data_IF_223262499530
#
_entry.id   IF_223262499530
#
_cell.length_a   1.000
_cell.length_b   1.000
_cell.length_c   1.000
_cell.angle_alpha   90.00
_cell.angle_beta   90.00
_cell.angle_gamma   90.00
#
_symmetry.space_group_name_H-M   'P 1'
#
loop_
_entity.id
_entity.type
_entity.pdbx_description
1 polymer ?
#
# COMPACT_ATOMS: atom_id res chain seq x y z
N UNK A 1 -20.94 6.40 4.69
CA UNK A 1 -19.81 5.07 5.50
C UNK A 1 -20.73 4.22 6.43
N UNK A 2 -21.86 3.79 6.17
CA UNK A 2 -22.75 2.14 7.27
C UNK A 2 -22.84 1.78 5.72
N UNK A 3 -23.52 1.93 4.79
CA UNK A 3 -23.66 1.32 3.75
C UNK A 3 -22.36 0.46 3.01
N UNK A 4 -21.20 1.53 2.88
CA UNK A 4 -20.30 0.85 2.53
C UNK A 4 -19.48 -0.02 3.03
N UNK A 5 -19.30 0.09 4.56
CA UNK A 5 -18.70 -1.18 5.79
C UNK A 5 -19.96 -2.25 5.74
N UNK A 6 -20.91 -1.92 5.94
CA UNK A 6 -21.99 -3.36 5.37
C UNK A 6 -22.16 -4.36 4.38
N UNK A 7 -21.79 -3.43 3.02
CA UNK A 7 -21.72 -4.57 2.40
C UNK A 7 -20.91 -4.75 1.99
N UNK A 8 -19.11 -5.05 1.77
CA UNK A 8 -17.99 -5.37 2.31
C UNK A 8 -17.94 -5.85 3.45
N UNK A 9 -18.89 -6.00 4.49
CA UNK A 9 -19.23 -7.08 5.68
C UNK A 9 -19.65 -8.34 5.41
N UNK A 10 -20.89 -8.26 4.56
CA UNK A 10 -21.63 -9.25 3.71
C UNK A 10 -21.24 -9.95 2.49
N UNK A 11 -19.98 -9.28 1.87
CA UNK A 11 -19.79 -9.81 0.71
C UNK A 11 -20.03 -8.99 -0.30
N UNK A 12 -19.90 -8.53 -1.25
CA UNK A 12 -19.77 -7.93 -3.05
C UNK A 12 -19.38 -8.61 -3.61
N UNK A 13 -19.87 -8.71 -5.04
CA UNK A 13 -19.58 -9.68 -6.33
C UNK A 13 -20.40 -8.91 -7.15
N UNK A 14 -19.42 -8.57 -8.17
CA UNK A 14 -20.29 -7.58 -9.84
C UNK A 14 -19.48 -7.72 -10.49
N UNK A 15 -19.91 -7.92 -11.81
CA UNK A 15 -19.34 -7.86 -13.17
C UNK A 15 -19.55 -6.14 -13.35
N UNK A 16 -18.27 -5.53 -13.69
CA UNK A 16 -18.02 -4.28 -13.81
C UNK A 16 -19.55 -3.46 -15.06
N UNK A 17 -19.89 -2.73 -14.40
CA UNK A 17 -20.56 -2.24 -15.72
C UNK A 17 -20.56 -2.00 -17.02
N UNK A 18 -21.13 -2.44 -17.70
CA UNK A 18 -20.70 -2.67 -19.46
C UNK A 18 -18.98 -3.19 -19.83
N UNK A 19 -18.89 -3.68 -18.94
CA UNK A 19 -17.90 -4.68 -18.89
C UNK A 19 -17.68 -5.24 -20.60
N UNK A 20 -16.25 -5.30 -20.62
CA UNK A 20 -15.14 -5.29 -22.37
C UNK A 20 -14.50 -4.04 -23.08
N UNK A 21 -14.44 -3.79 -24.14
CA UNK A 21 -13.27 -2.89 -24.88
C UNK A 21 -13.82 -1.55 -24.99
N UNK A 22 -14.98 -1.37 -24.81
CA UNK A 22 -15.48 0.13 -24.18
C UNK A 22 -15.06 0.25 -23.24
N UNK A 23 -14.79 -0.20 -22.32
CA UNK A 23 -14.67 0.55 -20.35
C UNK A 23 -12.61 0.37 -20.35
N UNK A 24 -12.32 -1.23 -21.15
CA UNK A 24 -11.26 -1.57 -20.89
C UNK A 24 -10.64 -1.69 -21.96
N UNK A 25 -9.82 -1.33 -23.05
CA UNK A 25 -9.46 -2.38 -23.90
C UNK A 25 -8.25 -3.84 -24.13
N UNK A 26 -7.32 -3.66 -22.55
CA UNK A 26 -6.73 -4.38 -22.39
C UNK A 26 -7.38 -5.78 -21.25
N UNK A 27 -8.20 -5.32 -20.40
CA UNK A 27 -8.21 -6.28 -19.40
C UNK A 27 -8.88 -7.44 -19.73
N UNK A 28 -8.90 -8.65 -19.94
CA UNK A 28 -9.47 -10.01 -19.75
C UNK A 28 -10.83 -9.83 -19.24
N UNK A 29 -11.54 -10.94 -19.97
CA UNK A 29 -13.15 -11.09 -19.28
C UNK A 29 -13.33 -11.20 -17.65
N UNK A 30 -12.33 -11.71 -17.10
CA UNK A 30 -11.84 -12.31 -15.39
C UNK A 30 -12.17 -11.02 -15.19
N UNK A 31 -11.29 -10.24 -15.71
CA UNK A 31 -10.36 -8.77 -14.76
C UNK A 31 -12.14 -8.51 -14.16
N UNK A 32 -13.09 -8.31 -15.27
CA UNK A 32 -14.34 -7.13 -14.77
C UNK A 32 -14.81 -7.57 -13.57
N UNK A 33 -14.57 -9.11 -13.51
CA UNK A 33 -15.82 -9.61 -12.02
C UNK A 33 -14.72 -9.63 -11.00
N UNK A 34 -15.22 -8.31 -9.81
CA UNK A 34 -14.97 -8.15 -8.83
C UNK A 34 -15.63 -8.48 -8.11
N UNK A 35 -14.81 -9.14 -6.60
CA UNK A 35 -15.39 -9.58 -5.83
C UNK A 35 -14.67 -8.93 -4.20
N UNK A 36 -15.23 -8.61 -3.55
CA UNK A 36 -14.45 -7.61 -2.19
C UNK A 36 -15.63 -8.47 -0.75
N UNK A 37 -14.60 -9.25 0.08
CA UNK A 37 -15.45 -9.86 1.45
C UNK A 37 -14.70 -9.36 2.51
N UNK A 38 -15.01 -9.04 4.00
CA UNK A 38 -14.55 -8.96 5.40
C UNK A 38 -14.23 -10.74 5.17
N UNK A 39 -13.06 -11.31 5.72
CA UNK A 39 -12.62 -12.68 6.00
C UNK A 39 -13.45 -12.56 7.24
N UNK A 40 -14.33 -13.31 8.13
CA UNK A 40 -14.69 -13.43 9.32
C UNK A 40 -13.07 -14.09 10.16
N UNK A 41 -13.19 -14.47 9.95
CA UNK A 41 -11.75 -15.56 10.97
C UNK A 41 -10.46 -14.29 11.43
N UNK A 42 -9.87 -13.55 10.28
CA UNK A 42 -9.21 -12.63 10.28
C UNK A 42 -10.00 -11.08 11.01
N UNK A 43 -10.86 -10.81 9.82
CA UNK A 43 -11.21 -9.55 10.16
C UNK A 43 -10.90 -8.31 9.05
N UNK A 44 -10.17 -9.52 8.26
CA UNK A 44 -9.12 -8.33 7.10
C UNK A 44 -10.25 -8.55 5.84
N UNK A 45 -10.01 -6.93 4.93
CA UNK A 45 -10.73 -6.94 3.80
C UNK A 45 -10.41 -7.67 2.86
N UNK A 46 -10.63 -8.76 2.12
CA UNK A 46 -9.88 -9.37 0.67
C UNK A 46 -11.04 -8.94 -0.08
N UNK A 47 -10.22 -9.11 -1.14
CA UNK A 47 -10.72 -9.00 -2.73
C UNK A 47 -9.85 -8.93 -3.73
N UNK A 48 -10.35 -8.48 -5.11
CA UNK A 48 -9.90 -8.57 -6.32
C UNK A 48 -9.32 -10.38 -6.79
N UNK A 49 -8.42 -9.90 -7.61
CA UNK A 49 -8.24 -11.45 -8.72
C UNK A 49 -6.77 -11.14 -9.62
N UNK A 50 -6.31 -12.24 -10.17
CA UNK A 50 -5.08 -11.92 -10.98
C UNK A 50 -5.23 -11.17 -12.35
N UNK A 51 -6.51 -11.04 -12.54
CA UNK A 51 -6.77 -10.42 -13.78
C UNK A 51 -7.18 -8.89 -14.02
N UNK A 52 -7.04 -8.15 -12.12
CA UNK A 52 -7.69 -7.18 -12.39
C UNK A 52 -6.79 -7.02 -11.67
N UNK A 53 -6.50 -4.67 -10.87
CA UNK A 53 -5.55 -3.65 -10.70
C UNK A 53 -6.81 -2.89 -9.46
N UNK A 54 -7.22 -4.06 -8.80
CA UNK A 54 -7.57 -3.12 -7.56
C UNK A 54 -7.14 -1.72 -6.45
N UNK A 55 -5.74 -2.25 -6.34
CA UNK A 55 -5.13 -1.35 -5.44
C UNK A 55 -4.17 0.23 -6.47
N UNK A 56 -3.89 1.00 -6.04
CA UNK A 56 -3.09 1.93 -6.97
C UNK A 56 -1.73 1.34 -7.50
N UNK A 57 -1.95 0.38 -7.53
CA UNK A 57 -0.16 -0.25 -8.20
C UNK A 57 -1.22 -0.92 -9.36
N UNK A 58 -1.89 -0.06 -10.21
CA UNK A 58 -2.95 -0.47 -11.12
C UNK A 58 -2.74 -0.99 -12.78
N UNK A 59 -1.37 -0.87 -12.91
CA UNK A 59 -0.78 -1.06 -14.38
C UNK A 59 -1.25 -2.45 -14.90
N UNK A 60 -1.97 -2.07 -15.90
CA UNK A 60 -2.67 -3.28 -16.97
C UNK A 60 -1.58 -3.26 -17.76
N UNK A 61 -1.24 -4.34 -18.18
CA UNK A 61 -0.29 -4.54 -19.26
C UNK A 61 -0.83 -4.59 -20.64
N UNK A 62 -0.10 -4.18 -21.28
CA UNK A 62 -0.88 -3.52 -23.06
C UNK A 62 0.04 -4.26 -23.92
N UNK A 63 1.08 -4.67 -24.15
CA UNK A 63 1.95 -5.07 -25.25
C UNK A 63 1.39 -7.01 -25.31
N UNK A 64 0.99 -7.34 -27.03
CA UNK A 64 0.63 -8.12 -27.69
C UNK A 64 2.04 -8.60 -27.68
N UNK A 65 3.45 -7.81 -27.93
CA UNK A 65 4.36 -8.00 -28.33
C UNK A 65 5.28 -9.00 -27.30
N UNK A 66 5.34 -8.37 -26.02
CA UNK A 66 5.70 -8.96 -25.19
C UNK A 66 5.14 -9.59 -24.32
N UNK A 67 3.87 -10.26 -24.83
CA UNK A 67 2.89 -10.83 -24.23
C UNK A 67 2.23 -10.54 -23.00
N UNK A 68 2.19 -9.26 -22.42
CA UNK A 68 1.61 -8.82 -20.90
C UNK A 68 0.19 -8.09 -21.72
N UNK A 69 -0.42 -8.16 -22.79
CA UNK A 69 -1.38 -7.54 -23.35
C UNK A 69 -2.42 -8.31 -21.91
N UNK A 70 -2.99 -7.54 -21.30
CA UNK A 70 -5.02 -7.48 -20.36
C UNK A 70 -4.29 -8.61 -19.24
N UNK A 71 -2.44 -8.74 -18.65
CA UNK A 71 -2.14 -9.04 -17.37
C UNK A 71 -1.79 -7.99 -16.89
N UNK A 72 -2.39 -8.07 -15.52
CA UNK A 72 -1.98 -6.67 -14.06
C UNK A 72 0.17 -7.26 -14.15
N UNK A 73 0.20 -6.22 -14.29
CA UNK A 73 1.83 -6.20 -13.55
C UNK A 73 1.89 -6.21 -12.12
N UNK A 74 1.13 -5.79 -11.49
CA UNK A 74 1.15 -5.91 -9.86
C UNK A 74 -0.11 -6.19 -9.12
N UNK A 75 -0.88 -7.13 -9.58
CA UNK A 75 -2.51 -7.73 -8.88
C UNK A 75 -1.73 -7.84 -7.35
N UNK A 76 -3.05 -7.00 -6.90
CA UNK A 76 -2.09 -7.21 -5.03
C UNK A 76 -3.84 -7.65 -4.39
N UNK A 77 -4.45 -8.96 -5.10
CA UNK A 77 -5.27 -9.55 -4.23
C UNK A 77 -5.46 -10.12 -3.72
N UNK A 78 -6.72 -10.66 -2.62
CA UNK A 78 -6.21 -11.08 -1.33
C UNK A 78 -6.40 -9.60 -0.56
N UNK A 79 -5.87 -9.81 0.91
CA UNK A 79 -5.49 -8.46 1.91
C UNK A 79 -4.54 -7.37 1.77
N UNK A 80 -4.93 -6.74 0.89
CA UNK A 80 -3.77 -5.73 0.67
C UNK A 80 -3.79 -4.60 2.04
N UNK A 81 -2.40 -4.80 2.44
CA UNK A 81 -2.01 -4.09 3.33
C UNK A 81 -2.39 -2.42 4.26
N UNK A 82 -2.67 -1.77 3.49
CA UNK A 82 -3.31 -0.29 3.38
C UNK A 82 -4.70 -0.23 3.47
N UNK A 83 -5.19 -1.18 2.98
CA UNK A 83 -6.88 -1.13 3.20
C UNK A 83 -7.21 -2.01 4.62
N UNK A 84 -6.40 -2.86 5.20
CA UNK A 84 -6.40 -3.41 6.63
C UNK A 84 -5.76 -1.80 7.80
N UNK A 85 -4.82 -1.21 6.88
CA UNK A 85 -4.74 -0.03 8.14
C UNK A 85 -6.11 1.30 7.60
N UNK A 86 -6.55 1.05 6.70
CA UNK A 86 -7.70 2.39 6.70
C UNK A 86 -8.97 1.80 7.24
N UNK A 87 -9.10 0.35 7.28
CA UNK A 87 -10.20 -0.34 7.69
C UNK A 87 -10.30 0.16 9.30
N UNK A 88 -9.43 -0.68 9.76
CA UNK A 88 -8.63 -0.56 11.18
C UNK A 88 -9.30 1.28 11.83
N UNK A 89 -8.64 1.91 11.10
CA UNK A 89 -8.62 3.47 10.98
C UNK A 89 -10.05 4.27 11.35
N UNK A 90 -11.00 3.52 10.47
CA UNK A 90 -12.56 3.98 10.30
C UNK A 90 -13.11 3.49 11.17
N UNK A 91 -12.94 1.90 11.79
CA UNK A 91 -13.84 1.27 12.75
C UNK A 91 -13.69 1.93 14.04
N UNK A 92 -12.54 2.04 14.50
CA UNK A 92 -11.94 2.60 15.26
C UNK A 92 -12.75 4.32 15.62
N UNK A 93 -12.27 4.67 14.55
CA UNK A 93 -13.30 6.34 14.43
C UNK A 93 -14.73 6.19 14.70
N UNK A 94 -14.91 5.51 13.89
CA UNK A 94 -16.92 5.10 14.21
C UNK A 94 -17.09 4.52 15.34
N UNK A 95 -16.53 3.71 15.84
CA UNK A 95 -16.22 3.23 17.70
C UNK A 95 -16.70 4.58 18.70
N UNK A 96 -15.86 5.52 18.61
CA UNK A 96 -15.30 6.84 19.35
C UNK A 96 -16.86 7.48 18.88
N UNK A 97 -17.13 7.73 17.51
CA UNK A 97 -18.12 8.99 17.23
C UNK A 97 -19.53 7.88 17.26
N UNK A 98 -19.87 6.86 17.64
CA UNK A 98 -20.90 5.90 18.14
C UNK A 98 -20.34 6.36 19.69
N UNK A 99 -19.78 6.13 20.77
CA UNK A 99 -19.54 6.65 22.02
C UNK A 99 -19.84 7.93 22.01
N UNK A 100 -19.93 8.73 21.24
CA UNK A 100 -20.19 10.02 21.68
C UNK A 100 -20.95 10.48 21.17
N UNK A 101 -22.16 9.61 20.65
CA UNK A 101 -24.08 9.75 19.49
C UNK A 101 -23.18 10.54 18.50
N UNK A 102 -22.50 10.91 18.02
CA UNK A 102 -22.31 11.34 16.67
C UNK A 102 -22.59 10.68 15.27
N UNK A 103 -22.59 9.45 15.77
CA UNK A 103 -22.98 8.29 14.69
C UNK A 103 -23.55 7.42 14.84
N UNK A 104 -24.56 6.66 14.39
CA UNK A 104 -25.82 6.66 14.96
C UNK A 104 -26.36 4.71 14.88
N UNK A 105 -24.89 4.45 14.16
CA UNK A 105 -25.10 2.77 14.26
C UNK A 105 -23.94 2.15 14.71
N UNK A 106 -23.97 1.10 15.70
CA UNK A 106 -22.93 0.47 16.86
C UNK A 106 -21.86 -0.43 15.87
N UNK A 107 -22.20 -0.76 14.60
CA UNK A 107 -21.24 -2.05 14.02
C UNK A 107 -21.82 -2.33 12.70
N UNK A 108 -21.67 -3.21 12.67
CA UNK A 108 -22.09 -4.36 11.18
C UNK A 108 -22.81 -5.58 11.58
N UNK A 109 -23.74 -6.44 10.54
CA UNK A 109 -24.10 -6.90 11.02
C UNK A 109 -24.70 -7.79 9.65
N UNK A 110 -24.66 -9.31 9.64
CA UNK A 110 -25.07 -9.97 8.67
C UNK A 110 -26.87 -10.83 8.80
N UNK A 111 -27.47 -11.66 8.71
CA UNK A 111 -28.61 -12.54 9.22
C UNK A 111 -28.24 -13.29 10.04
N UNK A 112 -26.83 -13.48 10.40
CA UNK A 112 -26.42 -14.89 11.15
C UNK A 112 -25.60 -14.05 12.41
N UNK A 113 -24.91 -12.81 12.40
CA UNK A 113 -24.25 -11.95 13.29
C UNK A 113 -24.15 -10.42 13.66
N UNK A 114 -23.62 -9.65 14.42
CA UNK A 114 -23.45 -8.71 14.43
C UNK A 114 -22.15 -8.25 14.99
N UNK A 115 -21.10 -7.84 14.65
CA UNK A 115 -20.08 -7.22 15.09
C UNK A 115 -20.11 -6.22 15.47
N UNK A 116 -19.90 -5.07 16.71
CA UNK A 116 -19.73 -3.93 17.10
C UNK A 116 -18.24 -3.54 16.09
N UNK A 117 -18.04 -1.89 16.25
CA UNK A 117 -16.81 -1.86 15.95
C UNK A 117 -15.70 -1.83 16.45
N UNK A 118 -15.83 -2.44 18.00
CA UNK A 118 -14.99 -2.35 18.55
C UNK A 118 -14.43 -3.97 18.88
N UNK A 119 -15.92 -4.47 18.58
CA UNK A 119 -16.07 -6.26 18.12
C UNK A 119 -14.53 -6.64 16.56
N UNK A 120 -14.97 -6.05 15.82
CA UNK A 120 -13.99 -5.92 14.36
C UNK A 120 -12.31 -5.39 14.59
N UNK A 121 -12.50 -3.90 15.62
CA UNK A 121 -11.28 -3.87 15.50
C UNK A 121 -10.39 -4.79 16.34
N UNK A 122 -10.89 -5.05 17.37
CA UNK A 122 -10.05 -6.38 18.59
C UNK A 122 -9.83 -7.93 17.36
N UNK A 123 -10.47 -8.28 16.60
CA UNK A 123 -10.31 -8.97 15.63
C UNK A 123 -9.36 -8.77 14.77
N UNK A 124 -9.29 -7.55 13.90
CA UNK A 124 -8.19 -7.04 13.32
C UNK A 124 -6.99 -7.12 13.78
N UNK A 125 -6.96 -6.34 15.15
CA UNK A 125 -5.41 -6.24 15.85
C UNK A 125 -4.84 -7.50 16.44
N UNK A 126 -6.04 -8.48 16.59
CA UNK A 126 -5.69 -9.78 17.40
C UNK A 126 -4.57 -10.45 16.15
N UNK A 127 -5.38 -10.26 14.64
CA UNK A 127 -4.52 -11.35 13.62
C UNK A 127 -3.54 -10.37 12.74
N UNK A 128 -3.89 -9.07 12.86
CA UNK A 128 -2.31 -8.49 11.86
C UNK A 128 -1.38 -8.33 11.71
N UNK A 129 -0.49 -8.43 13.40
CA UNK A 129 0.64 -9.02 13.23
C UNK A 129 1.07 -10.54 13.05
N UNK A 130 0.36 -11.53 13.03
CA UNK A 130 0.43 -12.56 12.75
C UNK A 130 0.40 -13.02 11.43
N UNK A 131 -0.45 -12.76 10.76
CA UNK A 131 -0.70 -13.15 9.34
C UNK A 131 0.05 -12.54 8.32
N UNK A 132 0.27 -10.47 8.72
CA UNK A 132 1.52 -9.76 7.99
C UNK A 132 2.69 -9.48 8.20
N UNK A 133 2.80 -9.77 9.43
CA UNK A 133 4.91 -10.05 9.84
C UNK A 133 5.83 -10.82 9.79
N UNK A 134 6.70 -11.12 8.69
CA UNK A 134 7.65 -11.84 8.38
C UNK A 134 8.39 -12.26 9.45
N UNK A 135 7.78 -13.16 10.46
CA UNK A 135 9.51 -12.94 11.51
C UNK A 135 10.79 -13.74 11.17
N UNK A 136 11.48 -14.03 11.84
CA UNK A 136 13.12 -14.40 11.85
C UNK A 136 12.84 -15.95 11.38
N UNK A 137 11.88 -16.35 11.95
CA UNK A 137 11.47 -18.18 12.05
C UNK A 137 10.98 -18.31 10.75
N UNK A 138 9.89 -17.56 9.95
CA UNK A 138 9.24 -17.79 8.84
C UNK A 138 10.05 -18.54 7.71
N UNK A 139 9.17 -19.80 7.95
CA UNK A 139 9.84 -21.02 6.88
C UNK A 139 9.33 -21.04 5.70
N UNK A 140 8.28 -20.33 4.66
CA UNK A 140 7.51 -20.14 3.75
C UNK A 140 8.40 -19.92 2.77
N UNK A 141 8.57 -20.82 1.58
CA UNK A 141 9.41 -21.14 0.13
C UNK A 141 9.79 -19.28 -0.32
N UNK A 142 8.10 -18.80 -0.52
CA UNK A 142 8.25 -17.42 -0.52
C UNK A 142 9.32 -16.27 0.45
N UNK A 143 9.54 -16.43 1.43
CA UNK A 143 10.46 -15.66 2.03
C UNK A 143 11.35 -15.02 0.91
N UNK A 144 11.49 -13.79 0.98
CA UNK A 144 12.81 -12.69 0.22
C UNK A 144 13.46 -12.78 1.34
N UNK A 145 13.17 -11.71 2.28
CA UNK A 145 12.54 -10.86 3.90
C UNK A 145 12.71 -11.33 4.70
N UNK A 146 13.03 -11.24 5.88
CA UNK A 146 12.75 -11.29 7.13
C UNK A 146 12.49 -9.96 8.02
N UNK A 147 11.46 -9.98 8.92
CA UNK A 147 11.59 -8.76 9.44
C UNK A 147 10.93 -8.09 9.42
N UNK A 148 9.48 -7.91 8.21
CA UNK A 148 9.22 -7.16 6.92
C UNK A 148 8.17 -7.51 7.37
N UNK A 149 6.85 -6.53 6.97
CA UNK A 149 5.32 -6.53 6.95
C UNK A 149 5.20 -7.04 5.39
N UNK A 150 4.39 -7.70 4.93
CA UNK A 150 4.01 -8.36 3.96
C UNK A 150 2.98 -7.31 3.00
N UNK A 151 3.29 -7.13 1.96
CA UNK A 151 2.46 -6.40 1.13
C UNK A 151 0.81 -7.16 0.93
N UNK A 152 0.64 -8.17 0.50
CA UNK A 152 -0.14 -8.86 0.94
C UNK A 152 -0.43 -9.88 1.37
N UNK A 153 -1.61 -10.32 2.05
CA UNK A 153 -2.14 -11.63 2.33
C UNK A 153 -2.95 -12.34 1.70
N UNK A 154 -2.58 -13.77 1.07
CA UNK A 154 -3.56 -14.68 0.57
C UNK A 154 -3.80 -14.43 -0.64
N UNK A 155 -3.00 -13.32 -1.25
CA UNK A 155 -3.14 -13.39 -2.52
C UNK A 155 -3.04 -14.53 -3.38
N UNK A 156 -3.31 -14.88 -4.61
CA UNK A 156 -3.34 -15.99 -5.71
C UNK A 156 -1.83 -16.25 -5.95
N UNK A 157 -1.10 -15.26 -6.14
CA UNK A 157 0.53 -15.58 -6.16
C UNK A 157 0.86 -15.35 -5.01
N UNK A 158 1.26 -16.31 -4.43
CA UNK A 158 1.77 -16.59 -2.75
C UNK A 158 3.24 -16.00 -2.75
N UNK A 159 3.87 -15.74 -3.51
CA UNK A 159 5.70 -14.77 -3.58
C UNK A 159 4.38 -13.44 -3.41
N UNK A 160 3.33 -12.86 -3.77
CA UNK A 160 3.64 -11.19 -4.09
C UNK A 160 3.55 -10.61 -2.46
N UNK A 161 2.85 -11.53 -1.93
CA UNK A 161 2.38 -11.36 -0.07
C UNK A 161 3.37 -11.26 0.18
N UNK A 162 4.88 -11.85 0.01
CA UNK A 162 6.13 -11.54 0.89
C UNK A 162 7.49 -11.18 -0.02
N UNK A 163 6.49 -10.06 -1.08
CA UNK A 163 7.50 -8.66 -1.38
C UNK A 163 7.22 -7.70 -0.24
N UNK A 164 8.61 -7.29 -0.23
CA UNK A 164 9.38 -5.88 0.77
C UNK A 164 8.38 -4.48 -0.45
N UNK A 165 7.48 -3.93 -0.30
CA UNK A 165 7.10 -2.94 -0.54
C UNK A 165 6.70 -1.82 0.19
N UNK A 166 6.34 -0.41 -0.41
CA UNK A 166 6.47 0.76 0.74
C UNK A 166 4.72 0.70 1.07
N UNK A 167 3.87 0.01 0.65
CA UNK A 167 2.46 0.11 0.92
C UNK A 167 2.16 0.12 2.59
N UNK A 168 2.89 -0.84 2.94
CA UNK A 168 2.79 -1.02 4.95
C UNK A 168 2.97 0.16 5.41
N UNK A 169 3.72 1.35 5.00
CA UNK A 169 3.83 2.53 5.71
C UNK A 169 2.70 3.00 5.85
N UNK A 170 1.14 3.09 4.70
CA UNK A 170 -0.05 3.75 4.92
C UNK A 170 -0.97 2.96 6.23
N UNK A 171 -0.39 1.69 5.92
CA UNK A 171 -1.12 0.97 7.52
C UNK A 171 -0.61 1.25 8.73
N UNK A 172 0.82 1.94 8.26
CA UNK A 172 1.30 1.83 10.27
C UNK A 172 1.18 3.50 10.30
N UNK A 173 1.04 4.61 9.34
CA UNK A 173 0.71 5.44 9.73
C UNK A 173 -0.58 6.41 9.91
N UNK A 174 -1.38 5.12 9.66
CA UNK A 174 -3.20 5.71 9.81
C UNK A 174 -3.41 4.81 10.73
N UNK A 175 -3.08 3.52 11.62
CA UNK A 175 -3.13 3.01 12.21
C UNK A 175 -1.84 1.96 12.97
N UNK A 176 -1.09 3.11 13.62
CA UNK A 176 0.58 2.30 14.16
C UNK A 176 0.65 1.49 15.54
N UNK A 177 -1.21 1.30 15.96
CA UNK A 177 -0.93 0.74 17.04
C UNK A 177 -1.63 -1.47 16.42
N UNK A 178 -1.80 -1.25 15.03
CA UNK A 178 -2.37 -2.63 14.67
C UNK A 178 -1.12 -3.55 15.09
N UNK A 179 0.26 -3.41 15.02
CA UNK A 179 1.58 -4.44 15.15
C UNK A 179 1.76 -4.09 16.52
N UNK A 180 2.93 -4.81 16.92
CA UNK A 180 4.53 -4.36 18.20
C UNK A 180 4.58 -2.96 17.23
N UNK A 181 5.29 -1.58 18.07
CA UNK A 181 6.05 -0.86 17.83
C UNK A 181 7.71 -1.05 17.45
N UNK A 182 8.17 -2.14 17.99
CA UNK A 182 9.30 -3.06 18.13
C UNK A 182 9.10 -3.24 16.32
N UNK A 183 8.37 -4.12 15.99
CA UNK A 183 8.48 -5.14 14.80
C UNK A 183 8.14 -3.96 13.59
N UNK A 184 7.35 -2.77 13.91
CA UNK A 184 7.10 -2.13 12.59
C UNK A 184 8.15 -1.26 12.27
N UNK A 185 8.78 -0.61 13.57
CA UNK A 185 10.21 -0.11 13.44
C UNK A 185 11.21 -0.82 13.26
N UNK A 186 11.45 -2.00 12.97
CA UNK A 186 12.43 -2.80 12.72
C UNK A 186 11.97 -3.02 10.74
N UNK A 187 10.73 -3.11 10.44
CA UNK A 187 10.73 -3.36 9.42
C UNK A 187 10.64 -1.70 8.56
N UNK A 188 10.27 -0.56 9.45
CA UNK A 188 10.38 0.62 8.51
C UNK A 188 11.91 1.00 8.47
N UNK A 189 13.09 0.00 9.36
CA UNK A 189 14.25 0.50 9.33
C UNK A 189 15.06 -0.58 7.40
N UNK A 190 14.37 -1.56 7.82
CA UNK A 190 14.62 -2.25 6.29
C UNK A 190 14.17 -1.57 5.45
N UNK A 191 12.82 -0.82 4.95
CA UNK A 191 12.33 -0.39 4.08
C UNK A 191 13.42 1.03 4.07
N UNK A 192 13.76 1.80 4.94
CA UNK A 192 14.62 3.09 4.79
C UNK A 192 15.71 2.73 4.02
N UNK A 193 16.51 1.55 4.53
CA UNK A 193 17.95 0.75 3.41
C UNK A 193 17.42 -0.07 2.16
N UNK A 194 16.37 0.11 2.23
CA UNK A 194 15.78 -0.83 1.02
C UNK A 194 15.50 -0.03 -0.15
N UNK A 195 14.36 0.49 0.18
CA UNK A 195 13.56 1.25 -0.65
C UNK A 195 13.95 2.77 -0.71
N UNK A 196 14.33 3.13 0.22
CA UNK A 196 14.25 4.86 0.23
C UNK A 196 15.09 5.13 -0.96
N UNK A 197 14.67 6.31 -1.87
CA UNK A 197 15.19 6.44 -3.11
C UNK A 197 15.54 8.20 -2.32
N UNK A 198 16.28 8.63 -3.01
CA UNK A 198 16.65 10.30 -2.77
C UNK A 198 15.09 11.19 -2.69
N UNK A 199 15.02 11.25 -3.55
CA UNK A 199 13.15 12.13 -4.02
C UNK A 199 12.01 11.06 -3.67
N UNK A 200 11.56 9.85 -4.03
CA UNK A 200 10.59 8.97 -3.98
C UNK A 200 10.97 7.68 -3.25
N UNK A 201 10.13 6.99 -2.99
CA UNK A 201 10.30 5.32 -2.51
C UNK A 201 10.17 4.32 -3.75
N UNK A 202 10.89 3.44 -3.50
CA UNK A 202 10.81 2.33 -4.89
C UNK A 202 9.51 1.21 -3.93
N UNK A 203 8.61 1.57 -4.98
CA UNK A 203 7.86 0.36 -4.92
C UNK A 203 7.92 -0.80 -5.51
N UNK A 204 8.97 -1.65 -5.07
CA UNK A 204 9.50 -3.01 -5.42
C UNK A 204 11.42 -3.06 -4.63
N UNK A 205 11.64 -3.76 -3.63
CA UNK A 205 12.61 -4.19 -3.58
C UNK A 205 13.70 -4.71 -5.11
N UNK A 206 14.90 -3.79 -4.80
CA UNK A 206 15.89 -4.33 -5.43
C UNK A 206 16.61 -5.26 -5.65
N UNK A 207 16.02 -6.63 -4.40
CA UNK A 207 16.54 -7.51 -4.37
C UNK A 207 15.76 -8.97 -5.11
N UNK A 208 14.10 -8.42 -5.94
CA UNK A 208 13.30 -9.57 -6.31
C UNK A 208 13.14 -9.13 -7.56
N UNK A 209 13.49 -10.47 -8.30
CA UNK A 209 13.47 -11.08 -9.67
C UNK A 209 12.99 -9.71 -10.52
N UNK A 210 11.89 -9.44 -9.88
CA UNK A 210 10.84 -8.49 -10.56
C UNK A 210 11.05 -7.08 -10.61
N UNK A 211 12.19 -6.65 -9.99
CA UNK A 211 12.81 -5.44 -9.92
C UNK A 211 13.35 -4.62 -11.29
N UNK A 212 12.47 -3.34 -12.16
CA UNK A 212 12.60 -3.16 -13.02
C UNK A 212 12.78 -1.47 -12.63
N UNK A 213 13.43 -0.18 -12.25
CA UNK A 213 13.45 0.98 -11.83
C UNK A 213 13.07 2.17 -12.70
N UNK A 214 13.02 1.33 -14.30
CA UNK A 214 12.58 2.48 -15.51
C UNK A 214 11.46 2.06 -16.04
N UNK A 215 10.69 3.27 -15.84
CA UNK A 215 9.38 3.60 -16.21
C UNK A 215 9.35 4.15 -17.74
N UNK A 216 9.02 3.29 -18.66
CA UNK A 216 9.06 3.93 -20.29
C UNK A 216 7.86 3.35 -20.78
N UNK A 217 6.79 4.04 -20.89
CA UNK A 217 4.97 3.81 -21.37
C UNK A 217 5.41 3.29 -22.84
N UNK A 218 6.54 3.87 -23.95
CA UNK A 218 6.82 4.00 -25.20
C UNK A 218 7.58 3.12 -25.82
N UNK A 219 7.85 1.61 -24.45
CA UNK A 219 8.80 0.59 -25.23
C UNK A 219 8.11 -0.27 -25.67
N UNK A 220 8.71 -0.14 -27.26
CA UNK A 220 8.06 -1.59 -28.00
C UNK A 220 8.46 -2.69 -28.03
N UNK A 221 9.46 -2.90 -26.76
CA UNK A 221 10.42 -4.25 -26.63
C UNK A 221 9.76 -5.64 -26.43
N UNK A 222 10.14 -6.20 -26.60
CA UNK A 222 10.05 -7.52 -26.68
C UNK A 222 9.94 -8.34 -24.94
N UNK A 223 10.93 -7.87 -24.15
CA UNK A 223 10.66 -7.60 -23.00
C UNK A 223 9.45 -7.32 -21.80
N UNK A 224 8.98 -8.59 -21.25
CA UNK A 224 7.82 -8.58 -20.50
C UNK A 224 7.95 -7.29 -19.18
N UNK A 225 8.86 -7.30 -18.58
CA UNK A 225 9.05 -6.49 -17.08
C UNK A 225 9.32 -4.92 -17.84
N UNK A 226 9.77 -4.70 -19.01
CA UNK A 226 9.30 -3.01 -19.60
C UNK A 226 8.68 -2.55 -20.54
N UNK A 227 7.89 -3.79 -21.45
CA UNK A 227 7.49 -3.25 -22.55
C UNK A 227 5.81 -2.35 -21.75
N UNK A 228 6.03 -1.29 -22.60
CA UNK A 228 4.62 -0.54 -22.33
C UNK A 228 4.67 -0.13 -21.52
N UNK A 229 5.92 0.12 -20.56
CA UNK A 229 5.53 0.65 -19.00
C UNK A 229 5.00 -0.47 -18.08
N UNK A 230 5.24 -1.49 -18.72
CA UNK A 230 4.81 -2.65 -17.13
C UNK A 230 5.69 -2.32 -15.88
N UNK A 231 6.53 -1.73 -16.25
CA UNK A 231 7.49 -1.60 -14.68
C UNK A 231 6.79 -0.66 -13.79
N UNK A 232 5.84 0.33 -14.29
CA UNK A 232 5.01 1.44 -14.03
C UNK A 232 5.25 1.36 -12.11
N UNK A 233 4.80 0.02 -11.33
CA UNK A 233 4.88 -0.36 -10.22
C UNK A 233 5.86 -1.74 -9.72
N UNK A 234 6.97 -1.65 -10.50
CA UNK A 234 8.12 -2.75 -10.37
C UNK A 234 9.10 -1.81 -9.83
N UNK A 235 9.16 -1.00 -9.09
CA UNK A 235 11.28 -0.40 -8.78
C UNK A 235 10.79 1.64 -8.98
N UNK A 236 10.14 2.14 -10.32
CA UNK A 236 9.63 3.32 -9.82
C UNK A 236 9.96 3.59 -8.24
N UNK A 237 10.28 5.45 -8.39
CA UNK A 237 10.33 5.83 -6.81
C UNK A 237 9.20 6.44 -6.90
N UNK A 238 7.93 6.15 -5.61
CA UNK A 238 6.99 7.30 -5.70
C UNK A 238 6.69 7.89 -4.69
N UNK A 239 6.36 9.29 -5.25
CA UNK A 239 6.64 10.25 -4.16
C UNK A 239 5.50 10.12 -2.77
N UNK A 240 4.27 10.56 -3.26
CA UNK A 240 3.16 10.11 -1.91
C UNK A 240 3.21 9.24 -1.02
N UNK A 241 3.74 8.16 -1.33
CA UNK A 241 3.55 6.54 -0.47
C UNK A 241 5.11 7.27 0.03
N UNK A 242 5.67 7.74 -0.14
CA UNK A 242 7.36 8.10 0.63
C UNK A 242 6.59 9.28 1.98
N UNK A 243 5.96 9.65 1.17
CA UNK A 243 5.17 10.68 2.70
C UNK A 243 4.69 10.03 3.34
N UNK A 244 3.78 8.71 2.95
CA UNK A 244 3.10 7.78 4.33
C UNK A 244 4.61 7.33 5.15
N UNK A 245 5.81 6.83 4.35
CA UNK A 245 6.97 6.35 4.27
C UNK A 245 7.22 7.08 6.23
N UNK A 246 7.37 8.61 6.20
CA UNK A 246 7.81 9.47 6.80
C UNK A 246 6.52 9.68 8.09
N UNK A 247 5.58 9.82 8.16
CA UNK A 247 4.00 9.70 8.67
C UNK A 247 4.88 8.73 9.50
N UNK A 248 4.26 7.09 8.70
CA UNK A 248 4.60 5.67 9.92
C UNK A 248 6.03 6.10 10.82
N UNK A 249 7.17 6.16 10.44
CA UNK A 249 7.98 6.31 10.89
C UNK A 249 7.81 7.40 12.33
N UNK A 250 7.54 8.72 12.21
CA UNK A 250 7.32 9.45 13.04
C UNK A 250 6.00 8.49 14.20
N UNK A 251 5.26 8.41 14.06
CA UNK A 251 3.69 7.69 14.47
C UNK A 251 4.45 6.76 15.53
N UNK A 252 5.31 5.55 14.98
CA UNK A 252 5.75 4.23 15.67
C UNK A 252 7.02 4.98 16.82
N UNK A 253 7.91 5.74 16.39
CA UNK A 253 9.26 6.75 17.31
C UNK A 253 8.35 7.13 18.20
N UNK A 254 7.11 7.79 17.95
CA UNK A 254 6.40 8.16 19.09
C UNK A 254 6.02 7.57 19.89
N UNK A 255 5.42 6.53 19.53
CA UNK A 255 5.12 5.38 20.70
C UNK A 255 6.05 4.50 21.28
N UNK A 256 7.27 4.32 20.63
CA UNK A 256 8.04 3.64 21.56
C UNK A 256 8.75 4.64 22.51
N UNK A 257 9.00 5.93 22.41
CA UNK A 257 9.19 6.94 22.91
C UNK A 257 8.76 7.48 24.46
N UNK A 258 7.11 7.17 24.18
CA UNK A 258 6.17 7.55 25.11
C UNK A 258 6.08 5.91 26.47
N UNK A 259 6.15 4.67 25.61
CA UNK A 259 6.38 3.76 26.38
C UNK A 259 7.82 3.24 27.12
N UNK A 260 9.05 3.76 26.28
CA UNK A 260 9.98 3.72 26.91
C UNK A 260 10.56 5.11 27.46
N UNK A 261 9.67 5.90 27.74
CA UNK A 261 10.03 7.05 28.87
C UNK A 261 10.87 8.26 28.38
N UNK A 262 11.32 8.09 27.05
CA UNK A 262 13.05 8.49 26.46
C UNK A 262 12.62 9.08 25.15
N UNK A 263 12.42 10.50 25.06
CA UNK A 263 12.17 11.45 23.59
C UNK A 263 13.25 10.82 22.67
N UNK A 264 14.28 10.22 22.95
CA UNK A 264 15.21 10.10 21.70
C UNK A 264 14.93 9.48 20.74
N UNK A 265 14.06 8.39 20.37
CA UNK A 265 13.62 7.45 19.30
C UNK A 265 12.32 8.49 18.50
N UNK A 266 11.87 9.64 19.35
CA UNK A 266 10.89 10.39 18.41
C UNK A 266 11.73 11.91 18.31
N UNK A 267 12.64 12.00 18.61
CA UNK A 267 13.83 13.18 17.95
C UNK A 267 14.82 12.51 16.93
N UNK A 268 15.23 11.54 16.82
CA UNK A 268 16.02 11.14 15.94
C UNK A 268 15.13 10.82 14.82
N UNK A 269 13.71 10.49 14.75
CA UNK A 269 12.68 10.48 13.61
C UNK A 269 12.65 11.56 12.53
N UNK A 270 12.60 13.18 14.08
CA UNK A 270 12.09 14.27 13.41
C UNK A 270 13.00 14.84 12.59
N UNK A 271 14.04 14.95 13.03
CA UNK A 271 16.03 14.88 12.58
C UNK A 271 15.75 14.35 11.32
N UNK A 272 16.03 13.07 11.01
CA UNK A 272 15.77 12.69 10.20
C UNK A 272 14.83 12.71 9.01
N UNK A 273 13.10 13.17 9.45
CA UNK A 273 11.91 13.63 8.31
C UNK A 273 12.65 14.57 8.12
N UNK A 274 12.98 16.02 8.55
CA UNK A 274 13.37 17.07 8.29
C UNK A 274 14.74 17.04 7.23
N UNK A 275 15.65 16.34 7.47
CA UNK A 275 16.07 16.72 6.54
C UNK A 275 15.81 16.19 5.21
N UNK A 276 15.08 15.17 5.21
CA UNK A 276 14.32 14.58 3.65
C UNK A 276 13.24 15.68 3.32
N UNK A 277 12.73 16.60 4.36
CA UNK A 277 12.01 17.49 3.28
C UNK A 277 13.39 18.84 2.99
N UNK A 278 14.08 18.63 3.22
CA UNK A 278 15.40 19.40 2.57
C UNK A 278 15.43 19.24 1.35
N UNK A 279 15.27 17.95 1.06
CA UNK A 279 15.65 17.52 -0.67
C UNK A 279 14.06 17.70 -1.24
N UNK A 280 13.07 17.53 -1.08
CA UNK A 280 11.56 18.27 -1.59
C UNK A 280 11.70 19.74 -2.09
N UNK A 281 12.53 20.40 -0.47
CA UNK A 281 12.56 22.21 -1.11
C UNK A 281 13.69 22.15 -2.11
N UNK A 282 14.41 21.62 -2.10
CA UNK A 282 15.69 21.77 -3.44
C UNK A 282 14.45 21.46 -4.63
N UNK A 283 14.29 20.35 -5.16
CA UNK A 283 13.46 19.92 -5.71
C UNK A 283 12.55 21.20 -6.31
N UNK A 284 11.73 21.50 -5.36
CA UNK A 284 10.76 22.22 -5.76
C UNK A 284 10.79 24.03 -6.33
N UNK A 285 11.79 24.07 -5.82
CA UNK A 285 12.84 25.46 -6.37
C UNK A 285 13.64 25.39 -7.69
N UNK A 286 13.72 24.13 -7.78
CA UNK A 286 14.35 24.07 -9.34
C UNK A 286 13.38 23.36 -10.31
N UNK A 287 12.21 22.68 -10.15
CA UNK A 287 11.18 22.75 -10.76
C UNK A 287 10.61 23.47 -11.80
N UNK A 288 10.13 23.16 -12.85
CA UNK A 288 9.73 24.28 -14.02
C UNK A 288 8.33 24.53 -13.77
N UNK A 289 7.76 23.76 -13.02
CA UNK A 289 6.21 23.57 -12.38
C UNK A 289 6.01 24.01 -10.85
N UNK A 290 7.14 24.58 -10.16
CA UNK A 290 7.05 24.88 -8.43
C UNK A 290 6.45 23.54 -8.19
N UNK A 291 6.55 22.35 -8.21
CA UNK A 291 5.87 20.66 -7.88
C UNK A 291 6.44 19.71 -7.63
N UNK A 292 6.25 18.85 -7.03
CA UNK A 292 6.43 17.87 -6.60
C UNK A 292 6.17 16.65 -8.20
N UNK A 293 6.87 15.68 -8.91
CA UNK A 293 6.31 14.63 -9.92
C UNK A 293 5.76 13.59 -9.01
N UNK A 294 4.91 12.74 -9.83
CA UNK A 294 4.50 11.82 -9.74
C UNK A 294 5.75 10.86 -9.04
N UNK A 295 6.05 10.24 -9.98
CA UNK A 295 7.46 9.38 -9.51
C UNK A 295 9.15 9.81 -10.08
N UNK A 296 9.76 9.17 -9.81
CA UNK A 296 10.98 8.99 -10.30
C UNK A 296 11.92 7.74 -11.06
N UNK A 297 12.29 7.56 -12.02
CA UNK A 297 13.24 6.55 -12.12
C UNK A 297 14.13 6.14 -10.49
N UNK A 298 15.00 4.72 -11.42
CA UNK A 298 15.96 4.33 -10.06
C UNK A 298 16.83 5.83 -9.72
N UNK A 299 16.86 5.64 -8.67
CA UNK A 299 17.83 6.62 -7.61
C UNK A 299 17.30 8.12 -7.99
N UNK A 300 16.69 8.47 -7.65
CA UNK A 300 15.48 9.79 -8.33
C UNK A 300 16.43 10.38 -9.86
N UNK A 301 16.61 9.78 -10.77
CA UNK A 301 16.59 9.70 -11.88
C UNK A 301 15.39 10.73 -12.40
N UNK A 302 15.19 11.50 -13.52
CA UNK A 302 13.89 11.87 -14.13
C UNK A 302 13.48 10.69 -14.71
N UNK A 303 11.99 10.98 -14.90
CA UNK A 303 11.20 9.94 -15.42
C UNK A 303 10.63 11.18 -16.53
N UNK A 304 11.05 10.77 -17.75
CA UNK A 304 9.98 11.54 -19.40
C UNK A 304 8.62 11.62 -18.91
N UNK A 305 8.42 10.70 -18.56
CA UNK A 305 6.81 9.67 -18.88
C UNK A 305 5.85 10.52 -17.13
N UNK A 306 6.70 10.87 -16.06
CA UNK A 306 6.12 11.19 -15.11
C UNK A 306 5.43 12.42 -15.22
N UNK A 307 3.83 12.60 -14.49
CA UNK A 307 3.85 14.15 -14.27
C UNK A 307 4.15 14.18 -13.28
N UNK A 308 4.84 15.94 -13.81
CA UNK A 308 5.60 16.72 -13.27
C UNK A 308 5.39 17.87 -11.96
N UNK A 309 4.06 17.62 -12.14
CA UNK A 309 3.04 18.31 -10.63
C UNK A 309 2.06 17.58 -10.47
N UNK A 310 2.07 16.96 -9.65
CA UNK A 310 1.54 15.61 -9.15
C UNK A 310 0.69 15.96 -7.98
N UNK A 311 -0.92 16.22 -7.67
CA UNK A 311 -1.37 16.42 -6.70
C UNK A 311 -1.37 15.41 -5.44
N UNK A 312 -0.89 14.18 -5.45
CA UNK A 312 -0.96 13.63 -4.52
C UNK A 312 0.33 13.50 -3.31
N UNK A 313 1.52 14.34 -4.57
CA UNK A 313 2.69 14.32 -3.87
C UNK A 313 3.06 15.09 -3.08
N UNK A 314 2.06 16.42 -3.59
CA UNK A 314 2.20 17.92 -2.84
C UNK A 314 0.84 17.50 -1.71
N UNK A 315 -0.18 17.27 -1.77
CA UNK A 315 -0.67 16.71 -0.77
C UNK A 315 -0.63 16.00 0.42
N UNK A 316 0.40 14.92 0.27
CA UNK A 316 0.55 14.20 1.42
C UNK A 316 1.87 14.70 1.55
N UNK A 317 2.79 15.53 0.85
CA UNK A 317 3.73 16.35 1.53
C UNK A 317 3.22 17.15 2.44
N UNK A 318 1.66 17.65 2.14
CA UNK A 318 1.76 18.85 3.20
C UNK A 318 1.09 18.07 4.42
N UNK A 319 0.74 17.56 4.60
CA UNK A 319 0.42 16.62 5.68
C UNK A 319 0.95 16.10 6.66
N UNK A 320 2.59 16.63 6.05
CA UNK A 320 3.51 15.70 6.75
C UNK A 320 3.69 16.83 8.27
#
# INVERSE_FOLDING_TARGET
MQEALMRHFNGIEFVERNAGPRIDEHMQEQGFHVNAYVDHSTGFISGGNIYNCGTWMDKMGSSEKAGNKGWPATPRDGAAVELQGLCFAVIQKLDELYHKKLYPYEGVFTENEMWTWQKWANIMKNNFERFFYIAENDLSQYVNRRGIIKDTYGSTQGYTDYQLRPNFSIALAVAPKLIAPEKAWQALQIAEEELLGPLGIKTLDPSDYNYCPFYNQDDDGTEKKTAQGWSYHQGPEWLWVGMFFYRAKLAIAKIISEEKNNAEFYEKAKRFVRSRMGTYWEHLKHSTWASLPELTNANGSPCYHSCGAQAWSIGCMLEM
#
